data_IF_983338579932
#
_entry.id   IF_983338579932
#
_cell.length_a   1.000
_cell.length_b   1.000
_cell.length_c   1.000
_cell.angle_alpha   90.00
_cell.angle_beta   90.00
_cell.angle_gamma   90.00
#
_symmetry.space_group_name_H-M   'P 1'
#
loop_
_entity.id
_entity.type
_entity.pdbx_description
1 polymer ?
#
# COMPACT_ATOMS: atom_id res chain seq x y z
N UNK A 1 -2.03 -6.96 16.30
CA UNK A 1 -2.68 -7.46 17.39
C UNK A 1 -3.67 -6.84 17.96
N UNK A 2 -3.63 -5.01 18.26
CA UNK A 2 -5.04 -4.84 18.15
C UNK A 2 -6.49 -4.31 17.59
N UNK A 3 -6.25 -4.92 16.48
CA UNK A 3 -7.28 -5.29 15.49
C UNK A 3 -7.94 -7.23 15.64
N UNK A 4 -6.78 -7.71 16.06
CA UNK A 4 -7.66 -8.97 16.51
C UNK A 4 -7.91 -9.22 17.70
N UNK A 5 -7.68 -7.88 18.91
CA UNK A 5 -8.02 -8.58 19.73
C UNK A 5 -9.19 -7.54 20.37
N UNK A 6 -9.88 -6.88 18.82
CA UNK A 6 -11.12 -6.22 18.88
C UNK A 6 -10.93 -4.87 19.99
N UNK A 7 -9.61 -4.49 20.00
CA UNK A 7 -9.54 -3.01 20.67
C UNK A 7 -9.67 -1.75 19.38
N UNK A 8 -9.52 -1.97 18.40
CA UNK A 8 -9.57 -1.73 16.83
C UNK A 8 -10.65 -1.91 16.40
N UNK A 9 -11.59 -1.69 15.55
CA UNK A 9 -12.85 -1.96 14.60
C UNK A 9 -12.20 -2.30 13.69
N UNK A 10 -11.21 -0.77 12.91
CA UNK A 10 -10.94 -1.03 11.47
C UNK A 10 -9.45 -0.01 11.61
N UNK A 11 -8.41 -0.39 10.47
CA UNK A 11 -7.32 0.01 9.76
C UNK A 11 -7.70 0.86 8.43
N UNK A 12 -7.24 2.01 8.40
CA UNK A 12 -7.13 2.69 7.46
C UNK A 12 -5.94 2.88 6.77
N UNK A 13 -5.44 1.56 5.69
CA UNK A 13 -4.43 1.35 5.19
C UNK A 13 -3.93 2.18 4.26
N UNK A 14 -2.54 2.60 4.10
CA UNK A 14 -1.99 3.15 2.75
C UNK A 14 -1.04 2.16 1.86
N UNK A 15 -0.82 2.59 0.95
CA UNK A 15 0.41 1.64 0.15
C UNK A 15 1.57 2.59 -0.07
N UNK A 16 2.22 2.46 0.93
CA UNK A 16 3.60 2.82 1.23
C UNK A 16 4.53 2.45 0.37
N UNK A 17 4.66 1.48 0.28
CA UNK A 17 5.40 0.76 -0.60
C UNK A 17 5.18 0.99 -2.51
N UNK A 18 4.02 1.11 -2.78
CA UNK A 18 3.66 1.72 -4.06
C UNK A 18 4.22 3.07 -4.66
N UNK A 19 3.81 3.81 -3.09
CA UNK A 19 4.17 5.19 -3.11
C UNK A 19 5.22 5.29 -3.68
N UNK A 20 6.44 4.63 -2.96
CA UNK A 20 8.06 4.65 -2.90
C UNK A 20 8.23 4.33 -4.15
N UNK A 21 7.92 3.05 -5.32
CA UNK A 21 7.53 2.28 -6.29
C UNK A 21 7.45 3.79 -7.20
N UNK A 22 6.76 3.52 -7.31
CA UNK A 22 5.64 5.01 -8.36
C UNK A 22 6.31 6.36 -7.92
N UNK A 23 7.61 6.79 -6.87
CA UNK A 23 8.00 7.98 -6.75
C UNK A 23 8.82 7.81 -7.50
N UNK A 24 10.20 6.75 -7.50
CA UNK A 24 11.48 6.61 -8.44
C UNK A 24 10.98 6.33 -9.89
N UNK A 25 9.77 5.25 -10.17
CA UNK A 25 9.70 5.27 -11.59
C UNK A 25 8.74 6.45 -12.38
N UNK A 26 8.24 7.61 -11.89
CA UNK A 26 7.80 8.63 -12.09
C UNK A 26 9.30 9.85 -12.19
N UNK A 27 10.33 10.17 -11.19
CA UNK A 27 11.54 10.43 -11.35
C UNK A 27 12.46 10.18 -12.67
N UNK A 28 12.35 8.38 -12.77
CA UNK A 28 13.22 7.99 -14.30
C UNK A 28 12.57 8.77 -15.33
N UNK A 29 11.28 8.43 -15.69
CA UNK A 29 10.32 8.94 -16.76
C UNK A 29 10.40 10.21 -16.97
N UNK A 30 10.64 11.06 -15.99
CA UNK A 30 10.66 12.85 -16.27
C UNK A 30 11.74 13.19 -16.88
N UNK A 31 13.32 11.75 -16.18
CA UNK A 31 14.30 12.75 -16.83
C UNK A 31 14.45 11.55 -18.25
N UNK A 32 13.87 10.80 -18.52
CA UNK A 32 13.31 10.33 -19.85
C UNK A 32 12.86 11.14 -21.09
N UNK A 33 12.32 12.20 -20.70
CA UNK A 33 11.41 12.82 -21.38
C UNK A 33 9.50 12.46 -21.53
N UNK A 34 9.41 11.68 -20.93
CA UNK A 34 7.91 11.29 -20.51
C UNK A 34 7.13 11.98 -20.08
N UNK A 35 6.24 12.01 -20.28
CA UNK A 35 5.00 12.89 -19.60
C UNK A 35 4.57 12.33 -17.79
N UNK A 36 4.80 12.68 -17.00
CA UNK A 36 4.22 12.34 -15.28
C UNK A 36 3.32 12.89 -15.08
N UNK A 37 2.52 12.22 -14.17
CA UNK A 37 1.25 12.99 -13.44
C UNK A 37 1.88 13.74 -12.39
N UNK A 38 1.17 14.87 -12.32
CA UNK A 38 1.60 16.04 -11.32
C UNK A 38 1.15 15.39 -9.84
N UNK A 39 -0.14 14.56 -9.97
CA UNK A 39 -0.77 13.72 -8.55
C UNK A 39 -1.09 12.20 -8.97
N UNK A 40 -0.50 11.08 -8.08
CA UNK A 40 -0.80 9.65 -8.58
C UNK A 40 -1.84 9.37 -6.84
N UNK A 41 -2.80 9.37 -7.28
CA UNK A 41 -3.98 8.32 -6.13
C UNK A 41 -2.92 6.89 -6.27
N UNK A 42 -2.60 6.77 -4.57
CA UNK A 42 -1.79 5.18 -4.73
C UNK A 42 -2.83 4.34 -3.41
N UNK A 43 -3.98 4.98 -3.57
CA UNK A 43 -5.04 4.15 -3.01
C UNK A 43 -5.26 4.04 -1.41
N UNK A 44 -6.39 3.78 -0.56
CA UNK A 44 -6.42 3.39 0.50
C UNK A 44 -7.19 2.52 0.76
N UNK A 45 -6.88 1.66 1.68
CA UNK A 45 -7.38 0.22 2.09
C UNK A 45 -8.39 0.43 3.68
N UNK A 46 -9.38 -0.09 3.80
CA UNK A 46 -10.07 -0.40 5.20
C UNK A 46 -10.18 -1.68 5.53
N UNK A 47 -9.23 -1.90 6.36
CA UNK A 47 -9.19 -3.39 7.24
C UNK A 47 -9.63 -3.73 8.13
N UNK A 48 -10.30 -4.73 8.21
CA UNK A 48 -11.34 -5.05 9.51
C UNK A 48 -11.11 -6.55 9.38
N UNK A 49 -11.64 -6.68 10.73
CA UNK A 49 -11.76 -8.33 10.81
C UNK A 49 -12.25 -9.35 10.14
N UNK A 50 -12.91 -8.89 8.99
CA UNK A 50 -14.04 -9.72 8.09
C UNK A 50 -12.75 -9.81 6.90
N UNK A 51 -12.21 -9.20 6.72
CA UNK A 51 -11.25 -9.15 5.32
C UNK A 51 -9.68 -9.30 5.63
N UNK A 52 -9.48 -9.48 6.83
CA UNK A 52 -8.19 -9.25 7.52
C UNK A 52 -7.31 -10.49 6.73
N UNK A 53 -8.01 -11.25 6.32
CA UNK A 53 -7.09 -12.91 5.70
C UNK A 53 -6.98 -12.29 4.38
N UNK A 54 -7.93 -12.04 3.47
CA UNK A 54 -7.99 -11.75 2.13
C UNK A 54 -6.57 -11.50 1.55
N UNK A 55 -6.57 -11.97 0.40
CA UNK A 55 -4.71 -12.14 -0.12
C UNK A 55 -4.15 -10.68 -0.47
N UNK A 56 -5.36 -10.17 -0.53
CA UNK A 56 -5.20 -8.70 -1.44
C UNK A 56 -4.93 -7.61 -0.22
N UNK A 57 -5.27 -7.75 0.71
CA UNK A 57 -5.35 -7.30 2.00
C UNK A 57 -4.03 -7.31 2.49
N UNK A 58 -3.45 -8.96 2.95
CA UNK A 58 -2.55 -9.65 2.79
C UNK A 58 -1.03 -8.97 2.44
N UNK A 59 -1.38 -8.33 1.12
CA UNK A 59 -0.42 -8.25 -0.03
C UNK A 59 0.02 -6.86 0.40
N UNK A 60 -0.88 -6.33 0.69
CA UNK A 60 -0.80 -4.67 1.33
C UNK A 60 -0.41 -4.57 2.68
N UNK A 61 -0.55 -5.00 3.50
CA UNK A 61 -0.32 -5.21 5.14
C UNK A 61 1.33 -5.60 4.80
N UNK A 62 1.83 -6.92 4.07
CA UNK A 62 3.10 -7.59 4.10
C UNK A 62 3.44 -6.85 2.77
N UNK A 63 3.91 -6.06 2.28
CA UNK A 63 4.29 -6.00 0.94
C UNK A 63 5.66 -6.55 0.28
N UNK A 64 6.67 -7.19 1.05
CA UNK A 64 7.56 -7.92 0.90
C UNK A 64 7.78 -8.77 1.56
N UNK A 65 7.84 -10.20 0.94
CA UNK A 65 7.84 -11.72 1.22
C UNK A 65 8.75 -11.38 2.55
N UNK A 66 8.87 -12.18 3.19
CA UNK A 66 9.41 -12.41 4.72
C UNK A 66 10.36 -12.95 4.24
N UNK A 67 11.63 -12.52 4.06
CA UNK A 67 12.86 -13.23 4.30
C UNK A 67 13.45 -13.56 5.22
N UNK A 68 12.70 -14.67 5.54
CA UNK A 68 13.57 -16.27 6.79
C UNK A 68 15.20 -15.97 6.70
#
# INVERSE_FOLDING_TARGET
QDLKDGVVQALVVQNPYLMGYLGVKAAVDHLAGKPVEKRIDTGVTIVTMDNLNDPEVQKILYPLERIE
#
